data_IF_732609056475
#
_entry.id   IF_732609056475
#
_cell.length_a   1.000
_cell.length_b   1.000
_cell.length_c   1.000
_cell.angle_alpha   90.00
_cell.angle_beta   90.00
_cell.angle_gamma   90.00
#
_symmetry.space_group_name_H-M   'P 1'
#
loop_
_entity.id
_entity.type
_entity.pdbx_description
1 polymer ?
#
# COMPACT_ATOMS: atom_id res chain seq x y z
N UNK A 1 -4.28 12.23 -3.59
CA UNK A 1 -3.64 10.88 -3.37
C UNK A 1 -4.34 9.89 -4.02
N UNK A 2 -3.38 9.38 -4.74
CA UNK A 2 -3.50 8.48 -5.33
C UNK A 2 -2.34 6.69 -5.08
N UNK A 3 -1.99 7.02 -4.09
CA UNK A 3 -1.01 5.67 -3.71
C UNK A 3 -2.05 4.30 -3.04
N UNK A 4 -2.06 3.41 -3.33
CA UNK A 4 -2.55 1.93 -3.26
C UNK A 4 -1.42 1.44 -2.65
N UNK A 5 -1.28 1.55 -1.57
CA UNK A 5 -0.73 0.24 -0.69
C UNK A 5 -1.24 0.15 0.73
N UNK A 6 -0.69 -0.76 1.44
CA UNK A 6 -1.02 -1.21 2.72
C UNK A 6 0.03 -1.96 3.43
N UNK A 7 0.52 -1.77 4.63
CA UNK A 7 1.45 -2.42 5.50
C UNK A 7 0.65 -3.15 6.60
N UNK A 8 1.09 -4.27 6.79
CA UNK A 8 0.67 -5.38 7.86
C UNK A 8 1.49 -5.49 9.01
N UNK A 9 1.25 -5.50 10.49
CA UNK A 9 1.92 -5.46 11.12
C UNK A 9 3.39 -4.87 11.56
N UNK A 10 3.78 -3.72 10.36
CA UNK A 10 5.20 -3.19 10.24
C UNK A 10 6.21 -4.14 9.40
N UNK A 11 5.36 -5.26 9.17
CA UNK A 11 6.54 -6.61 8.58
C UNK A 11 6.21 -6.33 6.80
N UNK A 12 4.84 -6.11 5.96
CA UNK A 12 4.97 -6.50 5.14
C UNK A 12 4.34 -5.65 4.66
N UNK A 13 4.72 -4.87 3.21
CA UNK A 13 4.09 -3.84 2.55
C UNK A 13 3.41 -4.72 1.10
N UNK A 14 2.14 -4.43 1.31
CA UNK A 14 1.58 -4.32 -0.27
C UNK A 14 1.60 -3.03 -1.36
N UNK A 15 1.96 -2.94 -2.49
CA UNK A 15 1.88 -2.10 -3.52
C UNK A 15 1.81 -2.02 -4.26
N UNK A 16 0.51 -1.51 -5.47
CA UNK A 16 0.61 -1.59 -6.36
C UNK A 16 -0.42 -0.62 -7.44
N UNK A 17 -1.41 -0.86 -8.19
CA UNK A 17 -2.30 -0.45 -9.41
C UNK A 17 -3.58 -0.79 -8.57
N UNK A 18 -3.98 -2.03 -8.02
CA UNK A 18 -5.20 -2.78 -7.23
C UNK A 18 -5.69 -1.50 -6.39
N UNK A 19 -6.43 -1.05 -6.54
CA UNK A 19 -7.86 -0.69 -5.84
C UNK A 19 -8.68 -1.72 -5.04
N UNK A 20 -8.89 -1.15 -3.56
CA UNK A 20 -9.95 -2.51 -3.08
C UNK A 20 -11.53 -2.18 -3.65
N UNK A 21 -11.98 -1.97 -4.73
CA UNK A 21 -13.46 -2.72 -5.53
C UNK A 21 -13.57 -4.03 -6.16
N UNK A 22 -14.31 -4.19 -6.45
CA UNK A 22 -14.97 -5.55 -7.30
C UNK A 22 -14.85 -5.68 -8.42
N UNK A 23 -14.35 -4.05 -9.12
CA UNK A 23 -13.75 -4.30 -10.75
C UNK A 23 -12.19 -4.47 -10.53
N UNK A 24 -11.76 -4.19 -9.74
CA UNK A 24 -10.44 -4.40 -9.45
C UNK A 24 -10.16 -5.74 -9.30
N UNK A 25 -11.20 -6.36 -8.33
CA UNK A 25 -11.30 -7.29 -8.22
C UNK A 25 -11.89 -8.81 -9.37
N UNK A 26 -12.41 -8.63 -10.46
CA UNK A 26 -12.76 -9.16 -11.02
C UNK A 26 -13.18 -8.54 -12.71
N UNK A 27 -12.70 -7.66 -12.75
CA UNK A 27 -12.48 -7.07 -14.28
C UNK A 27 -11.39 -6.47 -14.94
N UNK A 28 -10.53 -6.09 -13.93
CA UNK A 28 -10.13 -5.13 -13.95
C UNK A 28 -8.16 -5.89 -14.48
N UNK A 29 -7.31 -5.67 -15.36
CA UNK A 29 -6.36 -6.21 -15.21
C UNK A 29 -5.05 -5.31 -13.96
N UNK A 30 -4.83 -5.49 -12.54
CA UNK A 30 -3.74 -5.43 -12.01
C UNK A 30 -2.66 -5.68 -11.32
N UNK A 31 -1.94 -5.03 -10.84
CA UNK A 31 -0.49 -6.10 -10.00
C UNK A 31 -0.38 -5.18 -9.13
N UNK A 32 -0.20 -5.79 -8.35
CA UNK A 32 0.91 -5.76 -7.04
C UNK A 32 2.29 -6.61 -6.43
N UNK A 33 3.04 -5.94 -5.66
CA UNK A 33 3.50 -6.63 -5.52
C UNK A 33 3.88 -6.66 -4.00
N UNK A 34 3.87 -7.73 -3.06
CA UNK A 34 3.87 -8.36 -1.10
C UNK A 34 4.87 -8.60 -1.21
N UNK A 35 5.78 -7.44 -0.58
CA UNK A 35 7.16 -8.15 0.50
C UNK A 35 7.08 -7.72 1.42
N UNK A 36 8.43 -8.48 2.05
CA UNK A 36 8.92 -8.30 3.67
C UNK A 36 10.22 -7.69 3.29
N UNK A 37 10.52 -6.71 2.41
CA UNK A 37 11.86 -6.36 2.43
C UNK A 37 12.23 -5.10 3.50
N UNK A 38 12.86 -4.91 4.63
CA UNK A 38 12.68 -4.37 5.97
C UNK A 38 12.94 -2.33 5.58
N UNK A 39 13.50 -2.29 4.72
CA UNK A 39 13.68 -0.83 4.01
C UNK A 39 12.76 -0.57 2.99
N UNK A 40 11.66 -0.92 2.06
CA UNK A 40 10.27 -0.50 1.65
C UNK A 40 9.59 -0.57 2.89
N UNK A 41 9.29 -1.27 4.12
CA UNK A 41 8.33 -1.46 5.17
C UNK A 41 8.62 -0.51 5.53
N UNK A 42 9.96 0.37 6.10
CA UNK A 42 10.29 1.21 6.75
C UNK A 42 9.97 2.24 5.89
N UNK A 43 10.38 2.30 4.88
CA UNK A 43 9.65 3.95 4.25
C UNK A 43 8.44 4.14 3.94
N UNK A 44 7.63 3.26 3.35
CA UNK A 44 6.37 3.49 3.18
C UNK A 44 5.55 3.87 4.66
N UNK A 45 5.98 3.05 5.94
CA UNK A 45 5.48 3.08 7.23
C UNK A 45 5.75 4.86 7.59
N UNK A 46 6.90 5.31 7.21
CA UNK A 46 7.06 6.83 7.28
C UNK A 46 5.90 7.54 6.86
N UNK A 47 6.34 7.09 5.19
CA UNK A 47 5.00 8.22 4.28
C UNK A 47 3.45 7.85 4.77
N UNK A 48 3.07 6.91 4.96
CA UNK A 48 1.84 6.97 6.00
C UNK A 48 1.73 7.30 6.77
N UNK A 49 2.78 7.43 8.04
CA UNK A 49 2.77 8.24 9.29
C UNK A 49 2.25 10.32 8.96
N UNK A 50 3.18 10.17 8.11
CA UNK A 50 3.40 11.72 7.73
C UNK A 50 2.05 11.98 7.21
N UNK A 51 1.37 11.19 6.37
CA UNK A 51 0.18 11.49 5.28
C UNK A 51 -0.85 11.60 6.69
N UNK A 52 -1.06 10.61 7.45
CA UNK A 52 -1.86 10.56 8.50
C UNK A 52 -1.87 12.17 9.63
N UNK A 53 -0.79 11.99 9.95
CA UNK A 53 -0.18 13.65 10.67
C UNK A 53 -1.01 14.95 10.13
N UNK A 54 -0.91 14.61 8.41
CA UNK A 54 -1.21 16.29 7.72
C UNK A 54 -2.96 16.25 7.24
N UNK A 55 -3.14 14.82 7.79
CA UNK A 55 -4.99 14.54 7.06
C UNK A 55 -5.86 14.15 8.32
N UNK A 56 -5.28 14.00 9.90
CA UNK A 56 -6.07 13.78 10.74
C UNK A 56 -6.63 14.97 11.86
#
# INVERSE_FOLDING_TARGET
MHHKFAIFDHRLLLNGSYNWTRSAANRNQENFLVTGEPRFVEDFSKQFERMWEEFS
#
